data_IF_688905359754
#
_entry.id   IF_688905359754
#
_cell.length_a   1.000
_cell.length_b   1.000
_cell.length_c   1.000
_cell.angle_alpha   90.00
_cell.angle_beta   90.00
_cell.angle_gamma   90.00
#
_symmetry.space_group_name_H-M   'P 1'
#
loop_
_entity.id
_entity.type
_entity.pdbx_description
1 polymer ?
#
# COMPACT_ATOMS: atom_id res chain seq x y z
N UNK A 1 -18.11 12.64 -50.61
CA UNK A 1 -16.88 11.96 -50.73
C UNK A 1 -15.80 12.00 -50.11
N UNK A 2 -15.46 13.57 -49.99
CA UNK A 2 -14.03 14.08 -49.15
C UNK A 2 -14.24 13.90 -47.76
N UNK A 3 -15.91 14.01 -47.32
CA UNK A 3 -16.30 14.12 -45.99
C UNK A 3 -16.16 12.65 -45.22
N UNK A 4 -16.71 11.40 -46.04
CA UNK A 4 -16.13 10.48 -45.80
C UNK A 4 -14.40 9.56 -46.05
N UNK A 5 -14.09 10.16 -46.81
CA UNK A 5 -12.82 9.76 -46.29
C UNK A 5 -11.90 10.24 -45.45
N UNK A 6 -12.50 11.62 -44.90
CA UNK A 6 -11.79 12.28 -43.68
C UNK A 6 -12.25 11.53 -42.84
N UNK A 7 -13.64 11.20 -42.67
CA UNK A 7 -13.94 10.36 -41.58
C UNK A 7 -13.44 8.72 -41.15
N UNK A 8 -12.95 8.69 -42.29
CA UNK A 8 -12.70 6.66 -42.14
C UNK A 8 -11.56 7.14 -41.66
N UNK A 9 -10.45 8.27 -42.76
CA UNK A 9 -9.06 8.49 -41.81
C UNK A 9 -9.06 8.78 -40.78
N UNK A 10 -9.90 10.08 -40.23
CA UNK A 10 -9.42 10.20 -38.60
C UNK A 10 -9.82 8.57 -37.97
N UNK A 11 -11.19 8.06 -37.97
CA UNK A 11 -11.32 6.77 -37.50
C UNK A 11 -10.18 5.79 -37.79
N UNK A 12 -9.65 5.23 -38.61
CA UNK A 12 -8.51 4.66 -38.79
C UNK A 12 -7.08 4.81 -37.89
N UNK A 13 -7.06 6.40 -37.81
CA UNK A 13 -5.69 6.86 -37.07
C UNK A 13 -6.08 6.96 -35.65
N UNK A 14 -7.59 7.09 -35.24
CA UNK A 14 -8.10 6.31 -33.80
C UNK A 14 -8.02 4.90 -33.71
N UNK A 15 -8.13 4.14 -34.39
CA UNK A 15 -8.11 2.61 -34.22
C UNK A 15 -6.77 2.55 -34.03
N UNK A 16 -5.86 3.30 -34.82
CA UNK A 16 -4.44 2.89 -35.52
C UNK A 16 -3.53 3.19 -33.67
N UNK A 17 -4.15 4.27 -33.18
CA UNK A 17 -3.24 4.49 -32.36
C UNK A 17 -4.55 3.76 -30.74
N UNK A 18 -5.22 3.63 -30.85
CA UNK A 18 -6.13 2.80 -30.07
C UNK A 18 -5.47 1.34 -29.80
N UNK A 19 -5.21 0.83 -31.12
CA UNK A 19 -4.31 -0.69 -30.97
C UNK A 19 -2.73 0.23 -30.57
N UNK A 20 -2.21 0.91 -31.00
CA UNK A 20 -0.67 1.67 -30.69
C UNK A 20 -0.65 1.57 -29.23
N UNK A 21 -1.66 1.70 -28.44
CA UNK A 21 -1.70 2.31 -26.85
C UNK A 21 -1.89 1.24 -26.27
N UNK A 22 -2.52 0.30 -26.27
CA UNK A 22 -3.07 -0.82 -25.91
C UNK A 22 -1.45 -1.76 -25.73
N UNK A 23 -1.18 -1.88 -26.92
CA UNK A 23 0.22 -3.04 -27.02
C UNK A 23 1.78 -2.00 -26.96
N UNK A 24 1.50 -0.77 -26.78
CA UNK A 24 3.10 -0.70 -26.28
C UNK A 24 3.40 -1.38 -24.79
N UNK A 25 4.70 -1.69 -24.57
CA UNK A 25 5.30 -2.63 -23.39
C UNK A 25 5.62 -1.68 -22.12
N UNK A 26 5.29 -1.87 -21.08
CA UNK A 26 5.74 -1.14 -20.00
C UNK A 26 6.94 -1.09 -20.08
N UNK A 27 7.56 -0.17 -19.82
CA UNK A 27 9.09 0.27 -19.41
C UNK A 27 9.22 0.04 -18.11
N UNK A 28 9.43 -0.96 -17.25
CA UNK A 28 9.33 -0.88 -15.62
C UNK A 28 10.75 -0.03 -14.91
N UNK A 29 11.57 0.73 -15.85
CA UNK A 29 12.02 1.85 -14.62
C UNK A 29 11.91 3.09 -14.78
N UNK A 30 10.89 3.10 -15.68
CA UNK A 30 10.03 4.19 -16.22
C UNK A 30 8.66 4.36 -16.60
N UNK A 31 7.82 4.52 -16.29
CA UNK A 31 6.20 4.80 -17.27
C UNK A 31 6.44 6.03 -18.97
N UNK A 32 6.32 5.73 -19.79
CA UNK A 32 6.93 6.64 -20.81
C UNK A 32 5.98 8.27 -21.08
N UNK A 33 5.93 9.33 -21.54
CA UNK A 33 5.14 9.99 -21.72
C UNK A 33 3.71 10.07 -21.97
N UNK A 34 3.32 8.73 -22.61
CA UNK A 34 1.53 8.69 -22.60
C UNK A 34 0.87 7.60 -21.31
N UNK A 35 1.77 7.12 -20.81
CA UNK A 35 1.70 6.25 -19.83
C UNK A 35 1.47 6.76 -18.14
N UNK A 36 2.51 7.95 -17.87
CA UNK A 36 2.23 8.41 -17.00
C UNK A 36 0.57 9.30 -16.66
N UNK A 37 0.26 10.60 -17.28
CA UNK A 37 -0.88 10.86 -17.45
C UNK A 37 -2.23 9.73 -17.38
N UNK A 38 -2.10 8.44 -17.67
CA UNK A 38 -3.34 7.48 -17.23
C UNK A 38 -3.01 6.81 -16.27
N UNK A 39 -1.47 6.96 -15.57
CA UNK A 39 -1.52 6.69 -14.35
C UNK A 39 -1.37 7.72 -13.22
N UNK A 40 -1.67 8.73 -13.28
CA UNK A 40 -2.21 9.76 -12.44
C UNK A 40 -3.39 10.07 -12.94
N UNK A 41 -4.32 9.81 -13.82
CA UNK A 41 -5.83 9.69 -14.10
C UNK A 41 -6.30 8.78 -13.00
N UNK A 42 -5.73 7.36 -13.16
CA UNK A 42 -5.97 6.06 -12.41
C UNK A 42 -6.19 7.07 -10.83
N UNK A 43 -5.04 7.20 -10.49
CA UNK A 43 -4.65 7.65 -9.36
C UNK A 43 -5.40 8.77 -8.35
N UNK A 44 -5.98 10.06 -9.62
CA UNK A 44 -6.83 10.59 -9.15
C UNK A 44 -8.63 9.95 -8.92
N UNK A 45 -8.36 9.17 -9.81
CA UNK A 45 -9.65 8.23 -9.34
C UNK A 45 -10.50 7.57 -8.25
N UNK A 46 -9.36 6.91 -8.10
CA UNK A 46 -8.91 5.67 -7.32
C UNK A 46 -9.19 6.73 -5.61
N UNK A 47 -8.34 7.95 -5.56
CA UNK A 47 -8.20 8.78 -4.92
C UNK A 47 -9.87 9.06 -4.28
N UNK A 48 -10.60 9.98 -5.72
CA UNK A 48 -11.89 10.15 -5.33
C UNK A 48 -13.07 9.30 -4.48
N UNK A 49 -13.01 7.83 -5.04
CA UNK A 49 -13.56 6.62 -4.66
C UNK A 49 -12.71 6.49 -3.22
N UNK A 50 -12.26 6.20 -2.56
CA UNK A 50 -11.43 6.44 -1.34
C UNK A 50 -11.33 7.21 -0.97
N UNK A 51 -11.38 8.97 -1.24
CA UNK A 51 -12.17 10.02 -0.10
C UNK A 51 -13.55 10.07 0.39
N UNK A 52 -14.22 9.31 -0.96
CA UNK A 52 -15.82 9.56 -0.76
C UNK A 52 -16.27 8.22 0.28
N UNK A 53 -15.80 7.20 0.52
CA UNK A 53 -16.12 6.24 1.69
C UNK A 53 -15.81 6.15 3.38
N UNK A 54 -16.62 6.41 4.05
CA UNK A 54 -16.01 6.36 5.63
C UNK A 54 -15.24 5.94 5.53
N UNK A 55 -14.59 6.56 6.66
CA UNK A 55 -13.15 6.23 7.30
C UNK A 55 -13.17 5.10 7.96
N UNK A 56 -13.97 3.81 8.16
CA UNK A 56 -13.90 3.01 8.65
C UNK A 56 -14.05 1.88 7.16
N UNK A 57 -14.66 2.32 6.23
CA UNK A 57 -14.32 1.89 5.20
C UNK A 57 -12.90 1.61 4.27
N UNK A 58 -11.89 2.99 4.40
CA UNK A 58 -11.25 3.30 3.32
C UNK A 58 -10.24 2.28 3.35
N UNK A 59 -9.98 1.37 4.50
CA UNK A 59 -9.24 0.18 4.56
C UNK A 59 -9.48 -0.59 3.86
N UNK A 60 -11.20 -1.19 3.69
CA UNK A 60 -11.58 -2.09 3.22
C UNK A 60 -12.18 -2.05 1.76
N UNK A 61 -11.88 -0.74 0.84
CA UNK A 61 -12.39 -0.61 -0.15
C UNK A 61 -12.51 -1.85 -1.43
N UNK A 62 -13.30 -1.91 -2.08
CA UNK A 62 -13.59 -2.61 -3.01
C UNK A 62 -12.80 -2.91 -4.19
N UNK A 63 -12.47 -3.87 -4.31
CA UNK A 63 -11.16 -3.50 -5.95
C UNK A 63 -12.03 -3.29 -6.71
N UNK A 64 -12.96 -4.09 -7.78
CA UNK A 64 -13.99 -4.11 -8.44
C UNK A 64 -14.72 -1.92 -8.73
N UNK A 65 -14.69 -1.90 -7.09
CA UNK A 65 -15.97 -0.59 -7.17
C UNK A 65 -14.12 0.37 -7.81
N UNK A 66 -13.15 -0.12 -7.20
CA UNK A 66 -12.27 1.33 -7.50
C UNK A 66 -11.78 0.96 -9.31
N UNK A 67 -11.71 -0.12 -10.03
CA UNK A 67 -12.07 -0.61 -11.38
C UNK A 67 -12.66 -0.16 -11.96
N UNK A 68 -13.73 -0.16 -11.75
CA UNK A 68 -15.27 0.14 -12.35
C UNK A 68 -15.03 1.57 -12.50
N UNK A 69 -14.69 2.36 -11.74
CA UNK A 69 -14.52 3.98 -11.55
C UNK A 69 -13.40 4.50 -12.78
N UNK A 70 -12.99 3.45 -13.52
CA UNK A 70 -12.31 3.82 -14.77
C UNK A 70 -12.64 3.79 -16.08
N UNK A 71 -12.38 4.32 -17.06
CA UNK A 71 -12.58 4.26 -18.22
C UNK A 71 -11.58 2.93 -18.80
N UNK A 72 -12.02 2.46 -20.43
CA UNK A 72 -11.54 1.72 -20.63
C UNK A 72 -10.05 1.65 -21.17
N UNK A 73 -9.44 2.96 -21.08
CA UNK A 73 -7.78 2.81 -21.24
C UNK A 73 -7.47 2.29 -19.89
N UNK A 74 -7.76 3.65 -18.57
CA UNK A 74 -7.29 3.57 -17.59
C UNK A 74 -7.54 1.96 -17.06
N UNK A 75 -8.28 1.47 -17.36
CA UNK A 75 -8.70 -0.22 -17.01
C UNK A 75 -7.59 -1.36 -17.23
N UNK A 76 -7.49 -0.89 -18.91
CA UNK A 76 -6.90 -1.78 -19.29
C UNK A 76 -5.34 -1.82 -19.15
N UNK A 77 -5.07 -0.40 -18.61
CA UNK A 77 -3.54 -0.20 -18.17
C UNK A 77 -3.61 -0.54 -16.90
N UNK A 78 -4.08 -0.83 -16.02
CA UNK A 78 -4.36 -0.60 -14.68
C UNK A 78 -4.10 -2.44 -14.50
N UNK A 79 -4.87 -3.08 -15.32
CA UNK A 79 -4.73 -5.02 -15.61
C UNK A 79 -3.72 -4.97 -16.21
N UNK A 80 -2.81 -4.14 -16.81
CA UNK A 80 -1.68 -4.57 -17.63
C UNK A 80 -0.71 -4.46 -16.52
N UNK A 81 -0.85 -3.68 -15.38
CA UNK A 81 0.11 -3.38 -14.68
C UNK A 81 0.17 -4.00 -13.37
N UNK A 82 -1.12 -4.39 -13.42
CA UNK A 82 -1.50 -5.78 -12.13
C UNK A 82 -1.25 -7.16 -12.88
N UNK A 83 -1.17 -7.37 -13.83
CA UNK A 83 -0.81 -8.43 -14.48
C UNK A 83 0.95 -8.90 -14.34
N UNK A 84 1.80 -8.20 -14.26
CA UNK A 84 3.23 -8.50 -14.20
C UNK A 84 3.07 -9.13 -12.76
N UNK A 85 4.08 -10.12 -13.27
CA UNK A 85 4.81 -11.27 -12.47
C UNK A 85 5.44 -10.12 -11.37
N UNK A 86 5.11 -10.17 -9.72
CA UNK A 86 6.02 -9.48 -8.85
C UNK A 86 7.42 -9.54 -8.96
N UNK A 87 8.16 -10.59 -9.12
CA UNK A 87 9.63 -10.92 -9.59
C UNK A 87 9.85 -10.32 -10.56
N UNK A 88 9.12 -9.82 -11.71
CA UNK A 88 9.97 -9.24 -12.99
C UNK A 88 9.85 -7.20 -12.39
N UNK A 89 9.66 -7.13 -11.20
CA UNK A 89 9.58 -5.81 -10.40
C UNK A 89 10.84 -5.99 -9.19
N UNK A 90 11.17 -7.08 -9.48
CA UNK A 90 12.51 -7.39 -8.13
C UNK A 90 11.56 -7.84 -6.46
N UNK A 91 10.25 -8.23 -6.88
CA UNK A 91 9.93 -8.50 -5.74
C UNK A 91 9.44 -9.75 -5.28
N UNK A 92 10.26 -10.88 -4.63
CA UNK A 92 10.32 -11.88 -4.58
C UNK A 92 9.41 -12.71 -3.47
N UNK A 93 8.92 -11.62 -2.45
CA UNK A 93 7.81 -12.34 -1.60
C UNK A 93 6.10 -12.96 -2.08
N UNK A 94 6.03 -13.91 -1.36
CA UNK A 94 4.85 -14.82 -1.90
C UNK A 94 3.42 -13.80 -2.23
N UNK A 95 2.52 -14.52 -2.93
CA UNK A 95 1.27 -14.23 -2.86
C UNK A 95 0.51 -14.48 -1.47
N UNK A 96 -0.32 -13.72 -0.63
CA UNK A 96 -1.15 -13.94 0.72
C UNK A 96 -2.32 -14.24 0.11
N UNK A 97 -3.07 -13.36 0.10
CA UNK A 97 -4.72 -13.34 -0.12
C UNK A 97 -5.11 -11.85 -0.91
N UNK A 98 -6.43 -12.65 -1.52
CA UNK A 98 -7.40 -11.66 -2.17
C UNK A 98 -9.03 -11.71 -1.62
N UNK A 99 -8.21 -12.29 -0.33
CA UNK A 99 -10.18 -13.16 0.49
C UNK A 99 -10.80 -11.71 1.25
N UNK A 100 -11.65 -11.55 1.24
CA UNK A 100 -12.45 -10.48 2.39
C UNK A 100 -12.54 -10.92 3.34
N UNK A 101 -11.85 -10.57 4.59
CA UNK A 101 -12.13 -11.01 5.91
C UNK A 101 -13.76 -10.88 6.31
N UNK A 102 -14.10 -11.81 7.15
CA UNK A 102 -15.21 -11.93 7.82
C UNK A 102 -15.42 -10.63 8.58
N UNK A 103 -14.84 -10.40 9.64
CA UNK A 103 -14.79 -9.81 10.86
C UNK A 103 -13.16 -9.25 10.84
N UNK A 104 -13.30 -7.81 10.99
CA UNK A 104 -12.68 -6.74 11.53
C UNK A 104 -12.81 -5.89 12.37
N UNK A 105 -11.97 -5.55 13.51
CA UNK A 105 -12.25 -4.29 14.73
C UNK A 105 -12.03 -3.73 14.08
N UNK A 106 -12.65 -2.42 14.17
CA UNK A 106 -12.69 -0.51 13.79
C UNK A 106 -11.66 -0.76 14.73
N UNK A 107 -10.45 0.35 14.53
CA UNK A 107 -9.17 0.88 15.70
C UNK A 107 -9.90 2.23 15.04
N UNK A 108 -9.61 3.10 16.48
CA UNK A 108 -10.17 4.31 16.30
C UNK A 108 -8.54 5.20 16.04
N UNK A 109 -8.73 6.59 15.52
CA UNK A 109 -7.71 6.93 15.10
C UNK A 109 -7.03 7.72 16.45
N UNK A 110 -5.53 7.99 16.62
CA UNK A 110 -5.07 8.19 17.81
C UNK A 110 -4.29 9.32 17.12
N UNK A 111 -4.01 10.58 18.35
CA UNK A 111 -3.55 11.97 17.97
C UNK A 111 -1.97 11.65 18.04
N UNK A 112 -1.21 11.68 17.39
CA UNK A 112 0.79 12.02 17.08
C UNK A 112 0.73 12.81 17.27
N UNK A 113 1.71 13.45 18.15
CA UNK A 113 2.33 14.76 18.81
C UNK A 113 3.71 15.02 18.51
N UNK A 114 4.33 15.68 17.32
CA UNK A 114 5.80 16.16 16.86
C UNK A 114 5.99 17.43 16.71
N UNK A 115 6.30 17.62 18.75
CA UNK A 115 6.44 19.20 18.52
C UNK A 115 5.49 19.83 18.23
N UNK A 116 5.50 21.04 17.54
CA UNK A 116 3.96 21.73 16.74
C UNK A 116 3.26 20.71 15.80
N UNK A 117 3.58 19.60 15.12
CA UNK A 117 3.55 18.97 14.26
C UNK A 117 1.81 17.89 14.99
N UNK A 118 1.31 17.91 14.37
CA UNK A 118 -0.34 17.00 14.98
C UNK A 118 -0.88 16.37 13.52
N UNK A 119 -0.86 14.83 14.08
CA UNK A 119 -1.02 13.80 12.70
C UNK A 119 -1.83 12.76 13.70
N UNK A 120 -2.79 12.10 12.59
CA UNK A 120 -3.83 11.13 13.50
C UNK A 120 -3.24 10.41 12.23
N UNK A 121 -3.30 8.86 13.28
CA UNK A 121 -3.23 7.81 12.28
C UNK A 121 -4.40 7.04 11.52
N UNK A 122 -5.27 7.79 11.26
CA UNK A 122 -6.64 7.93 11.08
C UNK A 122 -7.32 6.64 11.55
N UNK A 123 -8.69 6.20 11.02
CA UNK A 123 -9.50 5.02 11.51
C UNK A 123 -9.05 3.72 10.94
N UNK A 124 -8.44 2.90 11.46
CA UNK A 124 -7.66 1.66 10.91
C UNK A 124 -8.76 0.46 11.16
N UNK A 125 -8.45 -1.23 10.20
CA UNK A 125 -8.97 -2.03 10.80
C UNK A 125 -8.07 -3.20 10.96
N UNK A 126 -8.21 -3.98 11.87
CA UNK A 126 -7.67 -5.38 12.10
C UNK A 126 -8.43 -6.42 12.44
N UNK A 127 -7.94 -8.22 11.85
CA UNK A 127 -8.29 -9.01 12.74
C UNK A 127 -8.17 -8.93 14.18
N UNK A 128 -9.25 -9.17 14.73
CA UNK A 128 -9.39 -9.54 16.10
C UNK A 128 -7.67 -10.59 16.87
N UNK A 129 -7.65 -10.89 16.29
CA UNK A 129 -6.25 -11.98 17.09
C UNK A 129 -5.10 -11.29 17.26
N UNK A 130 -5.02 -10.48 15.95
CA UNK A 130 -3.47 -9.75 15.56
C UNK A 130 -4.08 -8.22 16.57
N UNK A 131 -5.50 -7.85 16.48
CA UNK A 131 -5.29 -6.62 17.70
C UNK A 131 -5.18 -7.26 18.71
N UNK A 132 -5.66 -8.26 19.45
CA UNK A 132 -5.44 -8.39 21.05
C UNK A 132 -4.23 -8.60 21.01
N UNK A 133 -3.24 -9.51 20.23
CA UNK A 133 -1.61 -9.84 20.63
C UNK A 133 -1.10 -8.24 20.64
N UNK A 134 -1.49 -7.44 19.87
CA UNK A 134 -1.25 -6.19 19.92
C UNK A 134 -1.31 -5.38 21.02
N UNK A 135 -2.86 -5.39 21.61
CA UNK A 135 -3.05 -4.77 22.89
C UNK A 135 -1.76 -5.29 23.80
N UNK A 136 -1.36 -6.79 24.14
CA UNK A 136 -1.13 -7.52 25.15
C UNK A 136 0.54 -6.66 24.67
N UNK A 137 1.01 -6.51 23.74
CA UNK A 137 2.70 -5.82 23.25
C UNK A 137 2.43 -4.72 23.25
N UNK A 138 1.32 -3.96 23.29
CA UNK A 138 1.59 -2.53 23.72
C UNK A 138 1.37 -2.19 25.17
N UNK A 139 0.55 -2.66 25.87
CA UNK A 139 0.97 -2.65 27.11
C UNK A 139 1.70 -3.11 27.71
N UNK A 140 2.86 -4.51 27.45
CA UNK A 140 3.51 -4.77 28.01
C UNK A 140 4.87 -3.58 28.41
N UNK A 141 5.29 -2.87 26.66
CA UNK A 141 5.90 -2.43 25.86
C UNK A 141 5.98 -0.80 27.27
N UNK A 142 4.86 -0.66 27.21
CA UNK A 142 4.30 0.54 27.87
C UNK A 142 4.94 0.52 29.56
N UNK A 143 4.44 -0.64 30.28
CA UNK A 143 5.23 -1.14 31.46
C UNK A 143 6.54 -1.35 31.64
N UNK A 144 7.01 -2.12 30.62
CA UNK A 144 8.81 -1.86 30.47
C UNK A 144 9.74 -0.69 30.27
N UNK A 145 9.31 0.09 29.68
CA UNK A 145 9.82 1.49 29.26
C UNK A 145 9.22 2.53 29.38
N UNK A 146 7.89 2.57 29.71
CA UNK A 146 6.99 3.79 29.69
C UNK A 146 6.43 4.57 28.49
N UNK A 147 6.58 3.40 26.86
CA UNK A 147 6.71 3.94 25.54
C UNK A 147 5.46 3.36 25.42
N UNK A 148 5.12 3.21 23.76
CA UNK A 148 4.00 2.52 23.51
C UNK A 148 4.39 2.77 22.06
N UNK A 149 4.01 2.21 21.22
CA UNK A 149 3.33 1.72 19.60
C UNK A 149 2.30 1.79 19.26
N UNK A 150 1.60 2.98 18.11
CA UNK A 150 0.03 3.26 17.88
C UNK A 150 0.24 2.26 16.29
N UNK A 151 -1.15 1.98 16.04
CA UNK A 151 -1.19 1.36 14.42
C UNK A 151 -1.14 2.81 13.62
N UNK A 152 -0.48 2.81 12.63
CA UNK A 152 -0.29 3.56 12.00
C UNK A 152 -1.08 2.69 10.77
N UNK A 153 -1.34 1.66 10.21
CA UNK A 153 -1.77 0.84 8.85
C UNK A 153 -2.18 -0.70 9.46
N UNK A 154 -3.60 -0.64 9.78
CA UNK A 154 -3.88 -2.34 10.07
C UNK A 154 -4.05 -3.25 8.37
N UNK A 155 -5.41 -3.91 8.63
CA UNK A 155 -5.41 -4.52 7.52
C UNK A 155 -5.63 -3.74 6.25
N UNK A 156 -5.59 -4.06 5.39
CA UNK A 156 -5.74 -3.45 3.86
C UNK A 156 -6.39 -4.92 2.41
N UNK A 157 -7.38 -4.10 2.35
CA UNK A 157 -7.95 -5.51 1.00
C UNK A 157 -7.14 -5.01 -0.10
N UNK A 158 -7.88 -5.93 -1.38
CA UNK A 158 -6.50 -5.63 -2.18
C UNK A 158 -7.34 -4.21 -3.11
N UNK A 159 -8.21 -3.58 -2.74
CA UNK A 159 -8.88 -2.55 -3.67
C UNK A 159 -7.83 -1.15 -3.00
N UNK A 160 -7.82 -1.41 -1.62
CA UNK A 160 -6.91 -0.63 -1.17
C UNK A 160 -5.63 -0.72 -1.42
N UNK A 161 -5.10 -1.43 -1.80
CA UNK A 161 -3.68 -2.01 -2.22
C UNK A 161 -3.08 -1.36 -3.32
N UNK A 162 -4.53 -1.42 -3.96
CA UNK A 162 -4.30 -1.46 -5.89
C UNK A 162 -4.23 0.76 -5.78
N UNK A 163 -5.61 1.25 -5.31
CA UNK A 163 -4.95 2.76 -4.86
C UNK A 163 -3.96 3.15 -4.33
N UNK A 164 -2.71 2.39 -3.25
CA UNK A 164 -1.80 2.44 -2.83
C UNK A 164 -0.43 2.40 -3.75
N UNK A 165 -0.77 1.67 -4.37
CA UNK A 165 0.20 1.55 -5.77
C UNK A 165 -0.03 2.12 -6.35
N UNK A 166 -0.84 2.84 -6.92
CA UNK A 166 -0.75 4.41 -7.70
C UNK A 166 -0.64 5.30 -7.28
N UNK A 167 -1.21 5.30 -6.24
CA UNK A 167 -0.53 6.28 -5.20
C UNK A 167 0.78 6.74 -5.33
N UNK A 168 1.78 5.99 -4.77
CA UNK A 168 3.02 5.79 -4.06
C UNK A 168 3.31 6.18 -5.52
N UNK A 169 3.41 5.38 -6.68
CA UNK A 169 3.77 5.15 -8.38
C UNK A 169 4.08 6.41 -8.54
N UNK A 170 2.84 7.27 -8.44
CA UNK A 170 2.72 8.98 -9.18
C UNK A 170 3.63 9.53 -8.15
N UNK A 171 3.50 9.83 -6.82
CA UNK A 171 3.89 10.47 -5.63
C UNK A 171 5.28 10.32 -5.11
N UNK A 172 5.87 9.36 -5.15
CA UNK A 172 7.43 9.13 -4.21
C UNK A 172 8.28 8.47 -5.31
N UNK A 173 7.70 6.90 -6.55
CA UNK A 173 8.62 6.45 -7.41
C UNK A 173 8.51 6.87 -8.27
N UNK A 174 8.61 8.28 -8.86
CA UNK A 174 8.80 9.02 -9.96
C UNK A 174 8.52 8.31 -11.29
N UNK A 175 6.96 7.04 -11.25
CA UNK A 175 6.90 6.38 -12.50
C UNK A 175 7.51 5.28 -12.71
N UNK A 176 8.52 5.01 -11.57
CA UNK A 176 9.28 3.59 -11.64
C UNK A 176 7.98 2.33 -11.15
N UNK A 177 7.73 1.25 -11.70
CA UNK A 177 7.03 0.23 -11.30
C UNK A 177 8.01 -0.36 -10.41
N UNK A 178 9.53 -0.36 -10.64
CA UNK A 178 10.56 -1.35 -10.01
C UNK A 178 10.79 -0.37 -8.56
N UNK A 179 10.95 0.94 -8.73
CA UNK A 179 11.07 1.88 -7.30
C UNK A 179 9.76 1.37 -6.70
N UNK A 180 8.90 1.16 -6.97
CA UNK A 180 7.18 1.40 -6.05
C UNK A 180 7.15 -0.19 -5.93
N UNK A 181 7.70 -0.69 -6.45
CA UNK A 181 7.37 -2.45 -5.42
C UNK A 181 8.45 -2.92 -4.79
N UNK A 182 9.66 -1.90 -4.51
CA UNK A 182 10.04 -2.06 -2.87
C UNK A 182 9.47 -1.72 -1.90
N UNK A 183 8.46 -0.82 -2.32
CA UNK A 183 7.90 -0.27 -0.85
C UNK A 183 6.25 -0.79 -0.74
N UNK A 184 5.59 -0.87 -1.77
CA UNK A 184 4.39 -1.46 -2.21
C UNK A 184 4.24 -2.22 -2.74
N UNK A 185 3.62 -3.29 -2.33
CA UNK A 185 3.26 -4.33 -3.12
C UNK A 185 2.48 -4.71 -3.60
N UNK A 186 2.14 -5.68 -4.80
CA UNK A 186 0.76 -5.36 -5.19
C UNK A 186 -0.53 -6.09 -4.72
N UNK A 187 -1.32 -5.87 -5.03
CA UNK A 187 -3.15 -6.27 -4.51
C UNK A 187 -2.77 -7.97 -5.03
N UNK A 188 -3.28 -8.20 -3.82
CA UNK A 188 -2.65 -9.69 -3.11
C UNK A 188 -1.38 -10.54 -2.78
N UNK A 189 -0.28 -9.56 -2.96
CA UNK A 189 1.27 -9.46 -2.14
C UNK A 189 1.22 -8.95 -1.23
N UNK A 190 0.26 -8.35 -0.59
CA UNK A 190 0.92 -7.14 0.27
C UNK A 190 0.50 -8.40 2.19
N UNK A 191 1.38 -8.36 2.54
CA UNK A 191 1.30 -8.73 4.25
C UNK A 191 -0.28 -8.20 5.12
N UNK A 192 -0.67 -7.06 5.31
CA UNK A 192 -1.55 -6.60 5.42
C UNK A 192 -2.80 -6.91 5.04
N UNK A 193 -2.93 -7.81 3.48
CA UNK A 193 -4.12 -8.15 2.91
C UNK A 193 -4.77 -9.73 3.45
N UNK A 194 -3.49 -10.36 4.08
CA UNK A 194 -3.83 -11.46 4.96
C UNK A 194 -5.21 -11.42 5.81
N UNK A 195 -6.54 -12.34 5.91
CA UNK A 195 -7.41 -11.94 6.64
C UNK A 195 -7.36 -12.42 8.07
N UNK A 196 -6.61 -12.72 8.49
CA UNK A 196 -6.20 -13.48 9.70
C UNK A 196 -4.54 -13.36 10.08
N UNK A 197 -3.63 -13.31 9.27
CA UNK A 197 -2.20 -13.25 10.17
C UNK A 197 -1.64 -12.15 9.10
N UNK A 198 -2.11 -10.52 9.14
CA UNK A 198 -2.02 -9.63 8.72
C UNK A 198 -1.01 -8.87 9.55
N UNK A 199 -0.01 -8.18 8.71
CA UNK A 199 0.98 -7.27 9.28
C UNK A 199 0.07 -5.91 9.23
N UNK A 200 0.56 -5.07 10.48
CA UNK A 200 0.87 -3.89 11.20
C UNK A 200 2.30 -3.10 11.13
N UNK A 201 1.98 -1.72 10.34
CA UNK A 201 2.54 -0.87 10.48
C UNK A 201 2.43 0.18 12.19
N UNK A 202 3.23 0.18 12.51
CA UNK A 202 3.48 0.91 13.48
C UNK A 202 4.02 2.30 13.45
N UNK A 203 3.84 3.26 14.40
CA UNK A 203 4.33 4.47 14.82
C UNK A 203 4.30 5.28 15.94
N UNK A 204 5.15 5.31 16.61
CA UNK A 204 5.15 6.16 17.79
C UNK A 204 4.26 7.31 18.30
N UNK A 205 4.36 7.68 19.93
CA UNK A 205 3.28 8.47 19.77
C UNK A 205 3.96 9.99 19.77
N UNK A 206 4.84 9.89 19.05
CA UNK A 206 5.55 11.19 18.74
C UNK A 206 5.54 10.87 16.87
N UNK A 207 4.74 10.57 16.45
CA UNK A 207 3.87 10.69 14.92
C UNK A 207 5.85 10.33 14.01
N UNK A 208 7.08 9.51 14.59
CA UNK A 208 7.88 8.50 13.86
C UNK A 208 7.22 7.31 13.82
N UNK A 209 7.18 7.24 12.32
CA UNK A 209 6.89 6.07 11.08
C UNK A 209 7.51 5.64 10.32
N UNK A 210 8.82 6.46 10.46
CA UNK A 210 10.26 6.04 9.27
C UNK A 210 9.88 6.65 7.93
N UNK A 211 8.36 6.90 7.33
CA UNK A 211 8.22 6.59 6.06
C UNK A 211 7.55 7.99 5.43
N UNK A 212 6.95 8.96 6.50
CA UNK A 212 6.22 9.82 5.94
C UNK A 212 6.80 10.94 6.39
N UNK A 213 6.59 12.26 5.83
CA UNK A 213 7.26 13.92 6.51
C UNK A 213 8.79 14.08 6.27
N UNK A 214 9.32 13.29 5.23
CA UNK A 214 11.00 13.50 5.37
C UNK A 214 11.64 12.40 6.13
N UNK A 215 10.39 11.55 7.17
CA UNK A 215 11.10 10.35 7.59
C UNK A 215 12.05 9.65 7.04
N UNK A 216 12.81 8.83 7.66
CA UNK A 216 13.39 7.21 6.94
C UNK A 216 13.12 6.23 8.11
N UNK A 217 13.50 5.25 7.32
CA UNK A 217 13.88 3.80 8.19
C UNK A 217 14.43 4.16 9.14
N UNK A 218 15.89 5.14 9.40
CA UNK A 218 16.45 5.14 10.32
C UNK A 218 15.89 6.05 11.45
N UNK A 219 14.77 6.85 11.18
CA UNK A 219 14.08 7.54 12.16
C UNK A 219 13.52 6.84 13.35
N UNK A 220 12.77 5.32 13.01
CA UNK A 220 12.02 4.41 13.15
C UNK A 220 12.82 3.41 14.16
N UNK A 221 13.61 3.25 13.55
CA UNK A 221 14.90 2.45 14.10
C UNK A 221 15.46 2.66 15.14
N UNK A 222 15.93 4.14 14.90
CA UNK A 222 16.47 4.82 16.53
C UNK A 222 15.32 4.59 17.60
N UNK A 223 14.33 4.53 17.45
CA UNK A 223 13.44 4.40 18.81
C UNK A 223 13.67 4.25 19.73
N UNK A 224 13.45 4.03 21.24
CA UNK A 224 13.26 2.62 22.35
C UNK A 224 12.37 2.06 21.70
N UNK A 225 11.13 2.36 21.08
CA UNK A 225 9.84 1.21 20.75
C UNK A 225 10.61 0.31 19.73
N UNK A 226 11.29 0.41 18.88
CA UNK A 226 11.37 -0.18 17.31
C UNK A 226 12.78 -1.33 18.62
N UNK A 227 14.01 -0.64 19.49
CA UNK A 227 14.56 -1.50 20.14
C UNK A 227 14.04 -2.83 21.03
N UNK A 228 12.85 -1.93 21.51
CA UNK A 228 11.98 -2.93 22.69
C UNK A 228 11.52 -3.94 21.55
N UNK A 229 10.79 -3.64 20.67
CA UNK A 229 10.36 -4.57 19.97
C UNK A 229 10.90 -5.77 19.11
N UNK A 230 12.37 -5.43 19.07
CA UNK A 230 13.27 -6.36 18.15
C UNK A 230 13.38 -7.41 19.48
N UNK A 231 13.38 -7.14 20.58
CA UNK A 231 13.79 -8.46 21.69
C UNK A 231 12.83 -9.07 21.74
N UNK A 232 11.28 -8.40 21.99
CA UNK A 232 10.45 -8.94 22.92
C UNK A 232 9.55 -9.04 21.51
N UNK A 233 9.30 -8.36 20.91
CA UNK A 233 7.60 -8.42 19.91
C UNK A 233 7.61 -10.40 19.72
N UNK A 234 8.36 -11.29 19.26
CA UNK A 234 8.37 -12.47 19.25
C UNK A 234 7.91 -13.18 20.09
N UNK A 235 7.19 -12.46 21.27
CA UNK A 235 6.78 -12.97 22.55
C UNK A 235 5.22 -12.84 22.51
N UNK A 236 4.76 -12.23 21.18
CA UNK A 236 3.36 -11.77 21.03
C UNK A 236 2.69 -11.84 19.50
N UNK A 237 3.89 -12.73 19.17
CA UNK A 237 3.51 -13.69 17.59
C UNK A 237 3.81 -12.40 16.63
N UNK A 238 4.56 -11.48 16.73
CA UNK A 238 4.95 -10.09 15.71
C UNK A 238 6.30 -10.52 14.94
N UNK A 239 6.84 -10.63 14.16
CA UNK A 239 8.11 -10.78 13.59
C UNK A 239 8.49 -9.28 12.74
N UNK A 240 9.65 -8.91 12.66
CA UNK A 240 9.86 -7.78 11.46
C UNK A 240 10.11 -8.49 10.09
N UNK A 241 9.28 -8.41 9.18
CA UNK A 241 9.16 -8.93 7.57
C UNK A 241 10.06 -8.40 6.82
N UNK A 242 10.76 -6.61 7.27
CA UNK A 242 11.57 -6.62 5.59
C UNK A 242 13.04 -6.14 6.87
N UNK A 243 13.42 -6.76 7.25
CA UNK A 243 15.34 -6.26 7.81
C UNK A 243 16.03 -5.98 6.28
N UNK A 244 17.27 -5.02 7.36
CA UNK A 244 17.86 -4.63 6.27
C UNK A 244 18.34 -5.76 5.26
N UNK A 245 18.63 -5.35 4.42
CA UNK A 245 19.26 -6.84 3.16
C UNK A 245 18.27 -8.11 2.98
N UNK A 246 17.04 -7.96 3.17
CA UNK A 246 16.18 -9.41 3.10
C UNK A 246 15.91 -9.75 1.96
N UNK A 247 15.80 -10.82 1.82
CA UNK A 247 15.99 -11.67 0.27
C UNK A 247 14.37 -11.88 -0.45
N UNK A 248 13.50 -10.41 0.04
CA UNK A 248 12.00 -10.55 -0.68
C UNK A 248 12.19 -9.10 -1.65
N UNK A 249 13.08 -8.38 -1.87
CA UNK A 249 13.00 -7.43 -2.52
C UNK A 249 12.14 -6.15 -2.08
N UNK A 250 12.46 -5.99 -1.00
CA UNK A 250 11.49 -4.83 -0.12
C UNK A 250 12.67 -3.92 0.42
N UNK A 251 12.34 -3.08 0.41
CA UNK A 251 13.26 -2.16 1.29
C UNK A 251 13.10 -2.33 2.98
N UNK A 252 14.43 -2.01 3.56
CA UNK A 252 14.24 -2.17 5.19
C UNK A 252 12.91 -1.01 5.62
N UNK A 253 12.08 -1.91 6.29
CA UNK A 253 10.29 -1.24 6.68
C UNK A 253 10.88 -1.76 8.04
N UNK A 254 10.93 -0.69 9.23
CA UNK A 254 11.50 -1.08 10.49
C UNK A 254 10.04 -0.82 11.24
N UNK A 255 9.19 -0.47 10.81
CA UNK A 255 7.78 -0.39 11.14
C UNK A 255 6.80 -1.41 10.99
N UNK A 256 7.14 -2.47 9.85
CA UNK A 256 6.14 -3.11 9.35
C UNK A 256 6.71 -4.65 9.99
N UNK A 257 5.65 -5.01 10.42
CA UNK A 257 5.94 -5.98 11.94
C UNK A 257 4.17 -7.38 11.26
N UNK A 258 4.91 -8.19 10.99
CA UNK A 258 3.94 -9.75 10.60
C UNK A 258 3.48 -10.31 11.92
N UNK A 259 1.66 -10.45 12.38
CA UNK A 259 1.70 -11.28 12.73
C UNK A 259 1.52 -13.26 12.41
N UNK A 260 2.39 -13.72 12.96
CA UNK A 260 1.85 -15.03 12.33
C UNK A 260 0.98 -16.09 13.19
N UNK A 261 0.70 -15.34 14.12
CA UNK A 261 -0.12 -16.59 14.70
C UNK A 261 0.12 -17.68 15.12
N UNK A 262 0.52 -17.49 16.67
CA UNK A 262 1.23 -19.34 17.21
C UNK A 262 -0.02 -19.48 18.38
#
# INVERSE_FOLDING_TARGET
MKKLIIALVTLLILTAGLYYTAFIPLDYEQLNFIQKPIAESINKKFSTVINQLPPERRSTADFDTLMNSLNWYERMFAKKVFNIKPAELGFKGPFYSIEKPKNLLVVATVKLVSGENERETGVQNCPPNSYADYLKMADKMEQDIGRRVYIDSGYRSPGKQAYLFFYYLVTSSNFSLKENSKWIAMPGYSEHGHPVNNAIDFTTIDGINGFSGGQTASDFASTPEYYWMTENAGNFNFYLSYPQNNNLGVEYEPWHWHWGGK
#
